data_IF_422811386870
#
_entry.id   IF_422811386870
#
_cell.length_a   1.000
_cell.length_b   1.000
_cell.length_c   1.000
_cell.angle_alpha   90.00
_cell.angle_beta   90.00
_cell.angle_gamma   90.00
#
_symmetry.space_group_name_H-M   'P 1'
#
loop_
_entity.id
_entity.type
_entity.pdbx_description
1 polymer ?
#
# COMPACT_ATOMS: atom_id res chain seq x y z
N UNK A 1 -12.52 -4.67 13.10
CA UNK A 1 -11.59 -3.43 12.65
C UNK A 1 -10.99 -4.07 11.56
N UNK A 2 -10.92 -3.15 10.03
CA UNK A 2 -10.77 -3.96 9.05
C UNK A 2 -9.25 -3.34 9.27
N UNK A 3 -8.17 -3.74 8.37
CA UNK A 3 -6.65 -3.50 8.30
C UNK A 3 -6.16 -3.14 6.88
N UNK A 4 -5.76 -2.58 6.57
CA UNK A 4 -5.41 -2.40 5.08
C UNK A 4 -4.07 -1.96 4.91
N UNK A 5 -2.97 -2.54 4.22
CA UNK A 5 -2.09 -2.20 3.75
C UNK A 5 -2.00 -0.71 3.10
N UNK A 6 -1.07 0.29 3.89
CA UNK A 6 -0.82 1.52 3.16
C UNK A 6 0.35 2.31 2.83
N UNK A 7 0.59 3.64 2.71
CA UNK A 7 2.21 4.03 2.28
C UNK A 7 1.80 5.83 2.91
N UNK A 8 2.93 5.72 3.07
CA UNK A 8 3.02 7.49 3.56
C UNK A 8 3.95 8.04 2.53
N UNK A 9 3.02 8.58 2.16
CA UNK A 9 3.23 9.70 1.20
C UNK A 9 4.45 11.42 1.60
N UNK A 10 3.33 11.89 2.66
CA UNK A 10 4.23 12.96 3.44
C UNK A 10 3.91 12.99 5.04
N UNK A 11 4.39 13.36 5.79
CA UNK A 11 4.99 13.72 6.71
C UNK A 11 4.63 15.14 7.95
N UNK A 12 3.84 15.40 8.34
CA UNK A 12 4.73 16.34 9.57
C UNK A 12 4.20 16.17 10.71
N UNK A 13 4.38 17.11 11.80
CA UNK A 13 3.91 17.14 13.18
C UNK A 13 2.06 17.40 13.55
N UNK A 14 1.65 17.55 12.24
CA UNK A 14 0.20 17.85 12.36
C UNK A 14 -0.42 17.09 11.31
N UNK A 15 0.29 16.87 10.04
CA UNK A 15 -0.60 16.26 9.30
C UNK A 15 0.48 14.93 8.52
N UNK A 16 -0.34 13.77 8.10
CA UNK A 16 0.05 13.16 7.12
C UNK A 16 -1.24 12.64 5.82
N UNK A 17 -0.33 12.45 4.72
CA UNK A 17 -0.91 12.10 3.70
C UNK A 17 -0.52 10.33 3.55
N UNK A 18 -1.59 9.81 3.40
CA UNK A 18 -1.80 8.19 3.45
C UNK A 18 -2.53 8.05 1.95
N UNK A 19 -1.82 6.89 1.35
CA UNK A 19 -2.52 6.16 0.01
C UNK A 19 -2.90 4.79 0.69
N UNK A 20 -3.98 4.14 0.60
CA UNK A 20 -4.33 3.23 0.79
C UNK A 20 -5.73 2.45 -0.08
N UNK A 21 -6.12 1.18 -0.54
CA UNK A 21 -6.98 0.28 -0.85
C UNK A 21 -8.82 1.14 -0.43
N UNK A 22 -8.29 1.47 0.80
CA UNK A 22 -9.98 1.88 1.50
C UNK A 22 -9.76 3.44 2.04
N UNK A 23 -11.15 4.12 1.65
CA UNK A 23 -10.75 5.64 2.38
C UNK A 23 -12.40 5.83 2.82
N UNK A 24 -11.65 5.96 4.02
CA UNK A 24 -13.03 6.00 5.24
C UNK A 24 -13.49 7.61 5.09
N UNK A 25 -14.28 7.75 6.46
CA UNK A 25 -14.88 9.50 6.02
C UNK A 25 -14.31 10.50 6.85
N UNK A 26 -14.58 11.43 6.21
CA UNK A 26 -14.11 12.91 6.86
C UNK A 26 -14.56 12.89 8.52
N UNK A 27 -13.96 13.36 9.55
CA UNK A 27 -13.85 13.18 10.37
C UNK A 27 -13.52 11.55 11.42
N UNK A 28 -14.05 10.92 10.71
CA UNK A 28 -13.45 9.10 10.65
C UNK A 28 -11.85 9.27 11.69
N UNK A 29 -12.26 8.86 12.76
CA UNK A 29 -10.62 8.37 13.28
C UNK A 29 -10.11 6.79 12.94
N UNK A 30 -8.62 7.17 12.77
CA UNK A 30 -7.76 6.08 11.99
C UNK A 30 -6.63 5.80 12.74
N UNK A 31 -5.93 4.87 13.00
CA UNK A 31 -5.02 4.50 13.16
C UNK A 31 -3.84 3.96 12.16
N UNK A 32 -2.64 4.12 12.01
CA UNK A 32 -1.99 3.90 10.62
C UNK A 32 -0.33 3.90 11.72
N UNK A 33 0.19 2.52 10.98
CA UNK A 33 1.52 2.13 11.74
C UNK A 33 2.67 2.47 10.31
N UNK A 34 3.66 2.59 10.46
CA UNK A 34 5.02 3.03 9.46
C UNK A 34 5.93 2.48 10.05
N UNK A 35 7.00 2.20 9.51
CA UNK A 35 7.99 1.66 10.75
C UNK A 35 9.21 2.32 10.84
N UNK A 36 9.27 3.77 10.17
CA UNK A 36 9.69 4.87 10.50
C UNK A 36 9.18 5.26 11.47
N UNK A 37 7.87 5.72 11.91
CA UNK A 37 7.48 6.36 12.89
C UNK A 37 7.19 5.99 13.72
N UNK A 38 6.62 4.57 13.95
CA UNK A 38 5.20 3.70 14.71
C UNK A 38 3.94 3.82 14.57
N UNK A 39 3.05 3.80 15.65
CA UNK A 39 1.75 3.96 15.25
C UNK A 39 1.37 4.85 15.62
N UNK A 40 0.67 6.17 14.39
CA UNK A 40 0.07 7.31 14.43
C UNK A 40 -1.57 7.53 14.64
N UNK A 41 -2.20 7.81 15.71
CA UNK A 41 -3.49 8.32 15.59
C UNK A 41 -3.84 9.04 15.38
N UNK A 42 -4.64 9.62 14.46
CA UNK A 42 -5.22 10.57 13.65
C UNK A 42 -7.06 10.64 13.14
N UNK A 43 -7.54 11.99 12.62
CA UNK A 43 -8.81 11.95 12.06
C UNK A 43 -8.76 12.11 10.95
N UNK A 44 -9.59 11.59 10.03
CA UNK A 44 -9.31 12.12 8.19
C UNK A 44 -9.77 13.17 8.27
N UNK A 45 -8.97 14.12 8.00
CA UNK A 45 -9.53 15.56 7.77
C UNK A 45 -10.11 16.29 6.13
N UNK A 46 -9.50 15.40 5.04
CA UNK A 46 -9.90 15.55 3.96
C UNK A 46 -9.48 13.69 3.20
N UNK A 47 -10.21 13.27 2.20
CA UNK A 47 -10.52 12.70 1.29
C UNK A 47 -9.06 12.80 0.07
N UNK A 48 -9.04 12.49 -0.50
CA UNK A 48 -7.65 12.40 -1.55
C UNK A 48 -8.23 11.21 -2.51
N UNK A 49 -8.41 11.28 -3.98
CA UNK A 49 -8.39 10.57 -5.11
C UNK A 49 -7.64 8.92 -4.63
N UNK A 50 -6.44 9.50 -4.14
CA UNK A 50 -5.44 8.24 -3.66
C UNK A 50 -5.55 7.78 -2.84
N UNK A 51 -6.09 8.54 -1.60
CA UNK A 51 -6.04 8.25 -0.55
C UNK A 51 -7.04 8.95 0.80
N UNK A 52 -6.01 9.30 1.74
CA UNK A 52 -6.73 10.75 2.98
C UNK A 52 -5.84 11.69 3.23
N UNK A 53 -5.59 12.60 3.83
CA UNK A 53 -4.83 13.20 4.66
C UNK A 53 -5.25 12.93 5.73
N UNK A 54 -4.95 12.78 7.23
CA UNK A 54 -5.57 12.38 8.41
C UNK A 54 -4.42 13.66 9.10
N UNK A 55 -5.03 14.24 10.05
CA UNK A 55 -5.07 15.67 11.48
C UNK A 55 -4.48 14.20 12.49
N UNK A 56 -3.08 14.44 12.91
CA UNK A 56 -2.46 13.65 13.67
C UNK A 56 -3.20 14.08 15.17
N UNK A 57 -3.34 13.21 16.15
CA UNK A 57 -3.56 13.61 17.73
C UNK A 57 -2.75 13.23 18.78
N UNK A 58 -1.74 14.08 19.05
CA UNK A 58 -0.75 13.85 19.42
C UNK A 58 -0.74 14.79 20.86
N UNK A 59 0.00 14.84 21.79
CA UNK A 59 0.19 15.57 22.92
C UNK A 59 1.65 16.46 22.64
N UNK A 60 2.18 17.41 23.29
CA UNK A 60 3.09 18.11 22.54
C UNK A 60 4.32 17.40 22.64
N UNK A 61 4.77 16.66 23.85
CA UNK A 61 6.05 15.45 24.02
C UNK A 61 5.34 14.38 22.99
N UNK A 62 4.72 14.03 22.20
CA UNK A 62 5.11 13.06 21.86
C UNK A 62 4.65 13.77 19.95
N UNK A 63 4.79 15.07 19.96
CA UNK A 63 4.67 15.82 18.76
C UNK A 63 6.39 16.36 18.57
N UNK A 64 6.92 16.56 19.44
CA UNK A 64 8.25 16.40 19.36
C UNK A 64 8.83 15.71 19.09
N UNK A 65 9.04 14.47 19.82
CA UNK A 65 9.09 12.79 19.32
C UNK A 65 8.70 13.00 17.70
N UNK A 66 8.03 13.11 16.99
CA UNK A 66 7.80 12.88 15.82
C UNK A 66 8.36 13.80 14.60
N UNK A 67 8.63 15.14 15.67
CA UNK A 67 9.36 16.45 14.84
C UNK A 67 11.01 15.67 14.57
N UNK A 68 11.36 15.31 15.61
CA UNK A 68 12.82 14.62 16.19
C UNK A 68 12.91 13.62 14.64
N UNK A 69 11.96 12.26 15.17
CA UNK A 69 11.97 11.23 14.15
C UNK A 69 11.99 11.96 12.39
N UNK A 70 10.98 13.33 12.33
CA UNK A 70 11.23 13.33 10.66
C UNK A 70 12.13 13.89 10.33
N UNK A 71 13.06 14.58 10.97
CA UNK A 71 14.15 15.51 10.93
C UNK A 71 15.38 14.36 10.79
N UNK A 72 15.47 13.40 11.51
CA UNK A 72 16.26 11.92 11.47
C UNK A 72 15.98 11.38 10.43
N UNK A 73 14.63 11.19 9.90
CA UNK A 73 14.75 10.08 8.32
C UNK A 73 14.91 10.98 7.39
N UNK A 74 14.37 12.17 7.11
CA UNK A 74 14.89 12.81 5.73
C UNK A 74 16.77 12.64 5.42
N UNK A 75 17.65 12.85 7.15
CA UNK A 75 18.71 12.28 6.60
C UNK A 75 19.69 11.45 6.09
N UNK A 76 18.41 10.45 6.32
CA UNK A 76 18.60 8.39 6.33
C UNK A 76 18.44 7.98 4.97
N UNK A 77 17.38 8.39 3.99
CA UNK A 77 16.93 8.14 3.18
C UNK A 77 17.87 7.96 1.83
N UNK A 78 19.71 8.27 2.08
CA UNK A 78 20.47 8.38 1.08
C UNK A 78 21.26 7.09 1.76
N UNK A 79 21.04 6.05 2.33
CA UNK A 79 21.60 4.90 2.25
C UNK A 79 20.94 3.61 2.20
N UNK A 80 20.74 3.03 1.43
CA UNK A 80 19.85 2.04 1.52
C UNK A 80 20.85 0.44 0.52
N UNK A 81 21.16 -0.53 1.23
CA UNK A 81 21.66 -1.56 0.98
C UNK A 81 20.72 -2.61 -0.21
N UNK A 82 21.44 -3.27 -1.23
CA UNK A 82 20.91 -4.06 -2.13
C UNK A 82 20.24 -5.67 -1.41
N UNK A 83 18.94 -5.49 -1.86
CA UNK A 83 18.50 -6.73 -1.55
C UNK A 83 18.51 -8.22 -2.11
N UNK A 84 18.88 -9.17 -1.54
CA UNK A 84 19.50 -10.71 -1.84
C UNK A 84 18.76 -11.33 -2.81
N UNK A 85 17.53 -11.69 -2.81
CA UNK A 85 16.66 -12.50 -3.40
C UNK A 85 16.64 -12.97 -4.79
N UNK A 86 16.35 -14.01 -5.09
CA UNK A 86 16.53 -14.74 -6.82
C UNK A 86 15.02 -13.51 -7.19
N UNK A 87 14.35 -13.16 -7.31
CA UNK A 87 13.42 -12.57 -7.49
C UNK A 87 13.38 -11.37 -7.00
N UNK A 88 13.67 -10.11 -7.09
CA UNK A 88 14.14 -9.17 -6.83
C UNK A 88 12.71 -8.87 -6.34
N UNK A 89 11.86 -8.48 -5.19
CA UNK A 89 10.46 -7.84 -4.78
C UNK A 89 10.68 -6.32 -5.59
N UNK A 90 9.79 -5.52 -6.01
CA UNK A 90 9.96 -3.99 -5.99
C UNK A 90 9.24 -3.78 -5.61
N UNK A 91 8.81 -2.30 -4.41
CA UNK A 91 7.47 -1.24 -4.57
C UNK A 91 7.24 -0.45 -5.35
N UNK A 92 6.40 -0.68 -6.39
CA UNK A 92 5.72 -0.09 -7.12
C UNK A 92 6.00 1.78 -6.76
N UNK A 93 6.29 2.36 -7.66
CA UNK A 93 6.32 3.89 -7.71
C UNK A 93 4.87 4.21 -7.47
N UNK A 94 3.85 3.92 -8.20
CA UNK A 94 2.50 4.41 -7.53
C UNK A 94 2.03 2.98 -6.92
N UNK A 95 1.23 2.26 -6.02
CA UNK A 95 0.62 1.36 -5.51
C UNK A 95 -0.58 1.01 -5.69
N UNK A 96 -1.31 1.46 -6.62
CA UNK A 96 -2.79 2.03 -6.53
C UNK A 96 -3.10 1.42 -8.37
N UNK A 97 -3.70 0.22 -7.96
CA UNK A 97 -4.44 -0.36 -9.09
C UNK A 97 -6.07 -0.96 -8.72
N UNK A 98 -6.37 -1.28 -10.03
CA UNK A 98 -7.77 -2.76 -10.03
C UNK A 98 -7.39 -4.28 -10.04
N UNK A 99 -8.23 -4.24 -8.95
CA UNK A 99 -8.54 -5.82 -9.12
C UNK A 99 -9.67 -6.18 -9.64
N UNK A 100 -9.47 -7.44 -11.30
CA UNK A 100 -10.72 -7.80 -11.61
C UNK A 100 -10.75 -9.13 -11.09
N UNK A 101 -12.29 -9.43 -10.90
CA UNK A 101 -12.88 -10.08 -10.47
C UNK A 101 -13.12 -11.28 -11.69
N UNK A 102 -13.15 -12.86 -11.29
CA UNK A 102 -13.62 -13.64 -13.05
C UNK A 102 -14.85 -13.49 -13.28
N UNK A 103 -15.69 -12.96 -12.88
CA UNK A 103 -17.04 -12.09 -12.86
C UNK A 103 -16.89 -10.79 -13.95
N UNK A 104 -15.79 -10.31 -14.13
CA UNK A 104 -15.57 -8.91 -14.26
C UNK A 104 -15.69 -7.75 -13.56
N UNK A 105 -16.07 -8.22 -12.44
CA UNK A 105 -15.89 -7.44 -11.02
C UNK A 105 -14.29 -6.63 -10.94
N UNK A 106 -14.72 -5.04 -10.67
CA UNK A 106 -13.27 -4.23 -10.76
C UNK A 106 -13.39 -3.43 -9.62
N UNK A 107 -12.67 -3.72 -8.50
CA UNK A 107 -12.31 -2.45 -7.49
C UNK A 107 -10.87 -1.73 -7.19
N UNK A 108 -11.15 -1.06 -6.57
CA UNK A 108 -9.70 -0.74 -6.15
C UNK A 108 -8.65 -1.62 -5.45
N UNK A 109 -7.65 -1.67 -5.45
CA UNK A 109 -6.48 -2.16 -4.14
C UNK A 109 -5.05 -1.79 -4.28
N UNK A 110 -4.36 -2.23 -3.25
CA UNK A 110 -2.98 -1.31 -3.13
C UNK A 110 -2.00 -2.62 -3.25
N UNK A 111 -0.97 -2.31 -3.91
CA UNK A 111 0.18 -3.36 -4.11
C UNK A 111 1.35 -3.01 -3.28
N UNK A 112 1.36 -3.69 -2.21
CA UNK A 112 2.12 -4.16 -1.19
C UNK A 112 3.75 -4.55 -2.04
N UNK A 113 3.78 -5.36 -2.28
CA UNK A 113 5.08 -5.83 -3.39
C UNK A 113 4.72 -6.35 -4.85
N UNK A 114 5.67 -5.90 -5.70
CA UNK A 114 5.82 -7.23 -6.82
C UNK A 114 7.10 -7.63 -7.12
N UNK A 115 6.81 -8.90 -8.08
CA UNK A 115 8.11 -9.47 -8.57
C UNK A 115 7.96 -10.13 -9.37
N UNK A 116 8.63 -10.70 -10.45
CA UNK A 116 8.53 -11.22 -11.56
C UNK A 116 7.38 -12.50 -12.04
N UNK A 117 7.59 -13.49 -10.81
CA UNK A 117 6.69 -14.39 -10.39
C UNK A 117 5.49 -14.07 -9.50
N UNK A 118 5.07 -12.75 -9.12
CA UNK A 118 3.73 -12.69 -8.17
C UNK A 118 3.61 -11.17 -7.58
N UNK A 119 2.31 -11.06 -6.78
CA UNK A 119 2.35 -9.65 -6.57
C UNK A 119 1.45 -9.51 -5.27
N UNK A 120 1.88 -8.94 -4.37
CA UNK A 120 1.20 -9.09 -3.12
C UNK A 120 0.39 -7.88 -2.69
N UNK A 121 -1.01 -8.07 -2.43
CA UNK A 121 -2.26 -6.66 -2.74
C UNK A 121 -2.96 -6.70 -1.42
N UNK A 122 -3.81 -5.16 -0.97
CA UNK A 122 -4.63 -4.90 -0.20
C UNK A 122 -5.98 -4.73 -0.68
N UNK A 123 -6.72 -5.42 -0.62
CA UNK A 123 -8.45 -4.66 -1.06
C UNK A 123 -9.61 -5.29 0.06
N UNK A 124 -10.59 -4.36 -0.39
CA UNK A 124 -11.81 -4.88 0.17
C UNK A 124 -12.44 -6.11 0.27
N UNK A 125 -11.70 -7.01 0.34
CA UNK A 125 -12.11 -8.37 0.02
C UNK A 125 -10.56 -9.69 0.69
N UNK A 126 -11.70 -10.57 0.68
CA UNK A 126 -10.44 -11.92 1.03
C UNK A 126 -10.59 -13.08 0.31
N UNK A 127 -10.77 -12.99 -0.98
CA UNK A 127 -10.72 -13.99 -2.03
C UNK A 127 -10.58 -15.49 -1.21
N UNK A 128 -10.73 -16.50 -1.76
CA UNK A 128 -10.46 -17.50 -1.56
C UNK A 128 -8.91 -18.24 -2.60
N UNK A 129 -8.50 -19.50 -1.61
CA UNK A 129 -7.28 -20.05 -2.01
C UNK A 129 -7.20 -20.51 -3.40
N UNK A 130 -6.38 -20.06 -4.48
CA UNK A 130 -6.71 -20.59 -5.84
C UNK A 130 -8.10 -19.87 -6.53
N UNK A 131 -8.51 -19.13 -5.98
CA UNK A 131 -9.35 -18.11 -7.30
C UNK A 131 -8.55 -17.42 -8.16
N UNK A 132 -8.93 -17.60 -9.35
CA UNK A 132 -8.38 -16.49 -10.59
C UNK A 132 -8.95 -15.39 -10.17
N UNK A 133 -7.76 -14.31 -10.69
CA UNK A 133 -7.80 -12.67 -10.40
C UNK A 133 -6.81 -12.00 -11.22
N UNK A 134 -7.29 -10.79 -11.38
CA UNK A 134 -6.33 -9.79 -12.47
C UNK A 134 -5.98 -8.78 -11.80
N UNK A 135 -5.08 -8.30 -11.60
CA UNK A 135 -4.49 -6.77 -11.41
C UNK A 135 -3.63 -6.11 -12.17
N UNK A 136 -4.62 -5.13 -13.02
CA UNK A 136 -4.32 -4.85 -14.21
C UNK A 136 -4.28 -5.85 -15.44
N UNK A 137 -3.32 -5.59 -16.10
CA UNK A 137 -2.86 -6.72 -17.34
C UNK A 137 -2.23 -8.16 -16.58
N UNK A 138 -2.33 -8.22 -14.89
CA UNK A 138 -1.71 -9.25 -14.53
C UNK A 138 -2.32 -10.34 -14.29
N UNK A 139 -2.10 -11.80 -14.57
CA UNK A 139 -3.48 -12.56 -13.99
C UNK A 139 -2.68 -14.02 -13.49
N UNK A 140 -3.05 -13.84 -12.73
CA UNK A 140 -2.97 -14.88 -11.21
C UNK A 140 -3.79 -15.83 -10.43
N UNK A 141 -3.31 -16.28 -9.61
CA UNK A 141 -4.37 -17.27 -8.84
C UNK A 141 -4.06 -16.40 -6.87
N UNK A 142 -4.90 -16.43 -5.98
CA UNK A 142 -4.39 -16.30 -4.87
C UNK A 142 -3.80 -17.47 -4.47
N UNK A 143 -2.58 -17.47 -3.56
CA UNK A 143 -1.56 -18.64 -3.23
C UNK A 143 -1.24 -18.57 -1.73
N UNK A 144 -1.53 -17.53 -0.71
CA UNK A 144 -2.13 -17.29 0.24
C UNK A 144 -1.86 -15.90 0.85
N UNK A 145 -2.65 -16.19 2.18
CA UNK A 145 -2.84 -14.74 2.94
C UNK A 145 -1.70 -14.28 3.65
N UNK A 146 -1.92 -12.63 3.72
CA UNK A 146 -0.93 -12.10 4.63
C UNK A 146 -1.74 -11.09 5.08
N UNK A 147 -1.48 -10.60 6.67
CA UNK A 147 -1.77 -9.86 7.50
C UNK A 147 -2.72 -8.71 6.87
N UNK A 148 -2.48 -8.24 6.11
CA UNK A 148 -3.16 -7.36 5.59
C UNK A 148 -3.37 -7.03 4.23
N UNK A 149 -3.68 -8.22 3.54
CA UNK A 149 -4.35 -8.54 2.30
C UNK A 149 -3.80 -10.42 2.04
N UNK A 150 -3.60 -10.28 0.65
CA UNK A 150 -2.92 -11.50 -0.02
C UNK A 150 -2.12 -11.47 -0.82
N UNK A 151 -1.26 -12.72 -1.21
CA UNK A 151 -0.29 -12.52 -2.41
C UNK A 151 -0.84 -13.65 -3.82
N UNK A 152 -0.99 -12.81 -4.98
CA UNK A 152 -1.54 -13.43 -5.97
C UNK A 152 0.05 -14.31 -6.96
N UNK A 153 0.06 -15.40 -7.27
CA UNK A 153 1.12 -16.02 -7.91
C UNK A 153 0.37 -16.24 -9.58
N UNK A 154 1.36 -15.26 -10.49
CA UNK A 154 1.60 -15.07 -11.79
C UNK A 154 1.41 -16.09 -12.37
N UNK A 155 0.30 -16.55 -13.62
CA UNK A 155 0.39 -17.74 -14.89
C UNK A 155 1.38 -18.06 -15.39
N UNK A 156 2.16 -16.61 -15.89
CA UNK A 156 2.91 -16.64 -16.11
C UNK A 156 4.74 -15.67 -15.36
N UNK A 157 5.69 -16.37 -15.52
CA UNK A 157 7.10 -15.10 -15.17
C UNK A 157 7.04 -13.88 -16.52
N UNK A 158 6.75 -12.50 -15.33
CA UNK A 158 6.86 -11.64 -15.86
C UNK A 158 8.57 -10.75 -15.91
N UNK A 159 8.75 -10.18 -17.10
CA UNK A 159 9.85 -9.44 -17.26
C UNK A 159 9.73 -7.80 -16.18
N UNK A 160 10.83 -7.92 -15.28
CA UNK A 160 11.00 -7.08 -13.88
C UNK A 160 10.92 -5.47 -14.50
N UNK A 161 10.87 -5.28 -15.66
CA UNK A 161 10.92 -3.93 -16.64
C UNK A 161 9.49 -3.49 -16.87
N UNK A 162 8.68 -4.61 -17.07
CA UNK A 162 7.46 -4.51 -17.38
C UNK A 162 6.42 -4.53 -16.57
N UNK A 163 6.88 -4.93 -14.89
CA UNK A 163 5.49 -4.98 -14.02
C UNK A 163 4.85 -3.85 -13.92
N UNK A 164 5.53 -2.52 -13.57
CA UNK A 164 4.31 -1.49 -13.35
C UNK A 164 3.68 -1.14 -14.48
N UNK A 165 3.66 -1.17 -16.10
CA UNK A 165 3.20 -1.12 -16.97
C UNK A 165 2.08 -1.99 -16.91
N UNK A 166 2.66 -3.08 -16.49
CA UNK A 166 1.46 -4.29 -16.29
C UNK A 166 0.57 -4.30 -15.10
N UNK A 167 0.92 -3.27 -14.57
CA UNK A 167 -0.31 -3.56 -12.93
C UNK A 167 -0.85 -1.91 -12.81
N UNK A 168 -0.25 -1.29 -13.91
CA UNK A 168 -0.76 -0.08 -14.03
C UNK A 168 -2.94 -0.31 -13.86
N UNK A 169 -3.60 0.44 -13.64
CA UNK A 169 -4.95 0.34 -13.89
C UNK A 169 -5.04 0.69 -15.16
N UNK A 170 -6.15 0.38 -15.90
CA UNK A 170 -6.90 0.55 -17.25
C UNK A 170 -7.05 2.25 -17.17
N UNK A 171 -6.59 2.39 -18.67
CA UNK A 171 -6.48 3.97 -19.12
C UNK A 171 -7.89 3.56 -19.40
N UNK A 172 -9.04 4.86 -18.62
CA UNK A 172 -10.20 5.29 -19.14
C UNK A 172 -9.81 5.87 -20.95
#
# INVERSE_FOLDING_TARGET
>A
MSVYACRLCSISTRLAVVVGPVVGREGESVTAHFDEFGILRGKISRKLPSGFVMELMLNDTDRNKLGGKIVWQKKRVHEQVPDKRDHKRILPRDPRTVLTLGDGTQMPCFVIDISQSGIAVSADIWPGLGTPMAIGKLVGRVVRYLDVGFALQFIQLQEIDQLEILMAPPVE
#
